data_IF_322454077858
#
_entry.id   IF_322454077858
#
_cell.length_a   1.000
_cell.length_b   1.000
_cell.length_c   1.000
_cell.angle_alpha   90.00
_cell.angle_beta   90.00
_cell.angle_gamma   90.00
#
_symmetry.space_group_name_H-M   'P 1'
#
loop_
_entity.id
_entity.type
_entity.pdbx_description
1 polymer ?
#
# COMPACT_ATOMS: atom_id res chain seq x y z
N UNK A 1 32.09 -11.55 35.68
CA UNK A 1 31.32 -11.95 33.93
C UNK A 1 30.44 -10.74 33.85
N UNK A 2 30.68 -9.94 32.97
CA UNK A 2 29.28 -9.19 32.16
C UNK A 2 28.24 -9.65 31.47
N UNK A 3 27.34 -9.98 31.89
CA UNK A 3 26.05 -10.38 30.82
C UNK A 3 26.25 -10.37 29.84
N UNK A 4 26.29 -10.60 29.11
CA UNK A 4 25.79 -10.03 27.11
C UNK A 4 24.47 -10.45 27.28
N UNK A 5 23.83 -8.59 27.32
CA UNK A 5 22.49 -8.83 27.58
C UNK A 5 22.25 -8.86 25.85
N UNK A 6 21.36 -9.90 25.53
CA UNK A 6 20.50 -10.36 24.33
C UNK A 6 20.42 -9.37 23.78
N UNK A 7 20.79 -8.29 22.84
CA UNK A 7 20.11 -7.22 22.30
C UNK A 7 18.51 -7.33 22.09
N UNK A 8 17.86 -6.50 22.13
CA UNK A 8 16.43 -6.42 21.68
C UNK A 8 16.41 -6.01 20.14
N UNK A 9 15.45 -6.99 19.58
CA UNK A 9 15.72 -6.58 17.88
C UNK A 9 14.04 -6.73 17.55
N UNK A 10 13.40 -5.86 16.57
CA UNK A 10 12.26 -5.85 16.37
C UNK A 10 12.35 -5.78 14.74
N UNK A 11 11.46 -7.09 13.93
CA UNK A 11 11.70 -6.58 12.63
C UNK A 11 10.47 -6.51 12.08
N UNK A 12 10.51 -5.45 11.59
CA UNK A 12 9.19 -4.47 10.83
C UNK A 12 9.30 -4.63 9.13
N UNK A 13 8.38 -5.23 8.65
CA UNK A 13 8.19 -4.98 7.18
C UNK A 13 6.70 -3.74 6.73
N UNK A 14 7.22 -2.89 6.55
CA UNK A 14 6.36 -1.53 5.76
C UNK A 14 6.55 -1.43 4.28
N UNK A 15 6.31 -0.27 4.13
CA UNK A 15 6.46 0.21 2.22
C UNK A 15 7.73 1.72 2.46
N UNK A 16 7.99 2.06 1.38
CA UNK A 16 8.58 3.36 1.03
C UNK A 16 7.96 4.64 1.65
N UNK A 17 8.68 5.96 2.45
CA UNK A 17 7.68 6.78 2.50
C UNK A 17 6.84 6.72 3.33
N UNK A 18 6.39 5.67 4.14
CA UNK A 18 5.57 5.26 5.44
C UNK A 18 6.25 5.63 6.53
N UNK A 19 7.16 5.89 6.82
CA UNK A 19 7.29 6.39 8.17
C UNK A 19 8.23 7.18 7.99
N UNK A 20 8.65 8.24 8.71
CA UNK A 20 10.20 9.21 9.22
C UNK A 20 11.21 8.31 9.73
N UNK A 21 12.45 8.18 9.19
CA UNK A 21 13.42 7.32 9.90
C UNK A 21 13.84 8.04 11.26
N UNK A 22 13.72 9.17 11.27
CA UNK A 22 14.48 9.64 12.88
C UNK A 22 13.14 9.34 14.04
N UNK A 23 11.85 8.81 13.80
CA UNK A 23 11.29 8.16 13.95
C UNK A 23 11.33 6.63 15.16
N UNK A 24 12.57 5.88 13.59
CA UNK A 24 12.78 4.79 14.53
C UNK A 24 13.92 4.97 15.59
N UNK A 25 14.62 5.99 15.13
CA UNK A 25 15.64 6.26 15.62
C UNK A 25 15.37 7.12 17.24
N UNK A 26 14.69 7.45 17.53
CA UNK A 26 13.76 8.15 18.45
C UNK A 26 13.11 6.70 19.92
N UNK A 27 12.57 5.75 18.50
CA UNK A 27 12.33 4.53 19.30
C UNK A 27 13.13 3.76 19.75
N UNK A 28 14.15 3.52 19.04
CA UNK A 28 15.40 2.86 19.38
C UNK A 28 16.16 3.17 20.45
N UNK A 29 16.63 4.71 20.84
CA UNK A 29 17.10 5.28 21.61
C UNK A 29 16.26 5.57 23.15
N UNK A 30 14.69 5.41 23.10
CA UNK A 30 14.12 5.36 24.17
C UNK A 30 13.55 4.40 24.36
N UNK A 31 13.56 3.07 23.83
CA UNK A 31 13.31 1.72 24.15
C UNK A 31 14.45 0.99 24.64
N UNK A 32 16.00 1.23 23.73
CA UNK A 32 16.66 0.22 23.99
C UNK A 32 16.71 -0.78 22.50
N UNK A 33 15.67 -1.01 22.13
CA UNK A 33 15.02 -1.69 21.26
C UNK A 33 15.43 -1.33 19.54
N UNK A 34 16.15 -2.41 18.96
CA UNK A 34 17.11 -2.12 17.79
C UNK A 34 15.80 -2.63 16.85
N UNK A 35 15.50 -1.58 15.73
CA UNK A 35 14.83 -1.80 14.72
C UNK A 35 14.89 -2.34 13.50
N UNK A 36 14.80 -3.33 12.85
CA UNK A 36 15.19 -3.95 11.59
C UNK A 36 13.86 -3.44 10.63
N UNK A 37 13.94 -2.35 9.66
CA UNK A 37 13.02 -1.64 9.24
C UNK A 37 12.89 -2.13 7.62
N UNK A 38 12.08 -3.05 6.71
CA UNK A 38 12.49 -3.53 5.31
C UNK A 38 11.43 -3.10 5.03
N UNK A 39 11.31 -2.89 3.62
CA UNK A 39 10.35 -2.29 2.86
C UNK A 39 9.81 -3.27 1.51
N UNK A 40 9.03 -3.51 1.63
CA UNK A 40 8.10 -4.60 0.90
C UNK A 40 7.85 -3.88 -1.01
N UNK A 41 7.99 -4.20 -1.89
CA UNK A 41 7.49 -3.68 -3.02
C UNK A 41 5.98 -3.75 -3.64
N UNK A 42 5.62 -4.90 -2.96
CA UNK A 42 3.65 -5.22 -3.11
C UNK A 42 3.33 -5.78 -1.93
N UNK A 43 1.92 -5.77 -1.85
CA UNK A 43 1.03 -6.86 -0.46
C UNK A 43 1.73 -8.73 -1.10
N UNK A 44 1.25 -8.63 -2.19
CA UNK A 44 1.66 -9.67 -2.95
C UNK A 44 3.11 -10.06 -2.73
N UNK A 45 3.86 -9.45 -2.93
CA UNK A 45 5.57 -9.91 -2.37
C UNK A 45 5.42 -10.22 -0.83
N UNK A 46 5.06 -9.26 -0.10
CA UNK A 46 5.16 -9.26 1.89
C UNK A 46 4.10 -10.46 1.86
N UNK A 47 3.14 -10.66 1.41
CA UNK A 47 2.59 -12.18 1.21
C UNK A 47 3.51 -13.22 0.80
N UNK A 48 4.02 -13.61 -0.22
CA UNK A 48 4.97 -14.66 -0.36
C UNK A 48 6.15 -14.62 0.38
N UNK A 49 6.78 -13.66 0.88
CA UNK A 49 8.01 -13.75 1.77
C UNK A 49 7.56 -14.28 3.15
N UNK A 50 6.63 -13.96 3.63
CA UNK A 50 6.03 -14.29 5.04
C UNK A 50 5.22 -15.96 5.01
N UNK A 51 4.11 -16.37 3.85
CA UNK A 51 4.34 -17.70 3.44
C UNK A 51 5.59 -18.90 3.10
N UNK A 52 6.29 -18.57 2.43
CA UNK A 52 7.83 -19.39 2.52
C UNK A 52 8.31 -19.12 3.59
N UNK A 53 7.92 -18.69 4.57
CA UNK A 53 8.94 -18.85 5.98
C UNK A 53 10.27 -18.47 5.84
N UNK A 54 10.54 -17.70 5.03
CA UNK A 54 11.61 -17.03 4.95
C UNK A 54 12.05 -15.78 5.83
N UNK A 55 11.00 -15.16 6.33
CA UNK A 55 11.06 -13.83 6.86
C UNK A 55 10.49 -13.98 8.14
N UNK A 56 11.10 -13.45 9.00
CA UNK A 56 10.43 -13.69 10.55
C UNK A 56 10.38 -12.24 11.13
N UNK A 57 8.93 -11.52 10.57
CA UNK A 57 9.02 -10.69 10.62
C UNK A 57 7.63 -10.45 12.40
N UNK A 58 8.14 -9.75 13.28
CA UNK A 58 7.43 -9.23 13.97
C UNK A 58 5.97 -8.18 14.00
N UNK A 59 6.40 -7.55 13.19
CA UNK A 59 5.73 -6.21 12.37
C UNK A 59 5.07 -6.21 11.34
N UNK A 60 4.05 -6.19 10.51
CA UNK A 60 3.97 -5.86 9.24
C UNK A 60 2.84 -5.00 9.13
N UNK A 61 3.03 -4.21 7.71
CA UNK A 61 2.37 -3.27 7.45
C UNK A 61 1.10 -2.81 6.09
N UNK A 62 0.41 -4.17 5.90
CA UNK A 62 -0.52 -4.52 4.69
C UNK A 62 -1.61 -3.60 4.54
N UNK A 63 -2.37 -3.80 3.72
CA UNK A 63 -3.40 -3.33 3.12
C UNK A 63 -4.72 -4.40 3.71
N UNK A 64 -5.87 -3.69 3.49
CA UNK A 64 -6.96 -4.01 4.28
C UNK A 64 -6.92 -5.09 3.35
N UNK A 65 -7.21 -5.57 2.16
CA UNK A 65 -7.56 -6.80 1.36
C UNK A 65 -6.69 -7.96 2.03
N UNK A 66 -5.04 -7.50 2.45
CA UNK A 66 -3.75 -8.43 2.60
C UNK A 66 -4.39 -9.00 3.72
N UNK A 67 -4.43 -8.26 4.85
CA UNK A 67 -5.05 -8.26 6.25
C UNK A 67 -6.23 -9.57 6.34
N UNK A 68 -7.17 -8.83 5.96
CA UNK A 68 -8.29 -10.36 5.56
C UNK A 68 -8.00 -11.67 5.19
N UNK A 69 -6.48 -11.54 4.00
CA UNK A 69 -6.39 -12.84 3.69
C UNK A 69 -5.46 -13.77 4.75
N UNK A 70 -4.88 -12.43 5.38
CA UNK A 70 -3.69 -13.12 6.66
C UNK A 70 -4.34 -13.75 7.45
N UNK A 71 -5.52 -12.66 8.28
CA UNK A 71 -6.93 -13.50 8.85
C UNK A 71 -7.26 -14.72 8.81
N UNK A 72 -7.69 -15.20 7.40
CA UNK A 72 -7.93 -15.95 7.06
C UNK A 72 -7.35 -17.71 7.04
N UNK A 73 -6.04 -16.46 6.31
CA UNK A 73 -4.75 -18.06 6.59
C UNK A 73 -4.39 -18.47 7.93
N UNK A 74 -4.56 -18.22 8.81
CA UNK A 74 -4.52 -18.02 10.48
C UNK A 74 -2.76 -17.53 10.32
N UNK A 75 -2.13 -16.57 9.72
CA UNK A 75 -1.04 -16.04 9.95
C UNK A 75 -1.15 -14.94 10.72
N UNK A 76 -1.84 -14.04 11.11
CA UNK A 76 -1.29 -12.81 12.48
C UNK A 76 -1.91 -13.62 13.93
N UNK A 77 -1.15 -13.38 14.75
CA UNK A 77 -1.28 -13.27 15.81
C UNK A 77 -2.02 -12.44 16.60
N UNK A 78 -2.67 -12.24 17.73
CA UNK A 78 -4.07 -11.76 18.23
C UNK A 78 -3.20 -10.61 18.84
N UNK A 79 -3.53 -9.33 18.86
CA UNK A 79 -2.85 -8.14 19.99
C UNK A 79 -3.18 -7.80 21.09
N UNK A 80 -2.11 -7.98 21.99
CA UNK A 80 -2.40 -7.49 23.72
C UNK A 80 -2.35 -6.05 23.61
N UNK A 81 -3.97 -5.58 23.69
CA UNK A 81 -4.12 -3.91 23.61
C UNK A 81 -3.84 -3.44 25.64
N UNK A 82 -3.42 -4.57 26.30
CA UNK A 82 -3.15 -4.01 27.37
C UNK A 82 -1.60 -3.12 27.20
N UNK A 83 -1.08 -3.62 25.99
CA UNK A 83 0.19 -2.98 25.68
C UNK A 83 0.10 -1.81 24.59
N UNK A 84 -0.83 -1.61 24.30
CA UNK A 84 -1.44 -0.34 22.89
C UNK A 84 -2.34 0.30 23.56
N UNK A 85 -1.88 1.17 24.53
CA UNK A 85 -2.88 2.23 25.30
C UNK A 85 -2.98 3.51 24.41
N UNK A 86 -2.40 3.76 23.40
CA UNK A 86 -2.55 4.86 21.99
C UNK A 86 -3.75 4.19 20.93
N UNK A 87 -4.23 3.15 21.30
CA UNK A 87 -4.87 2.97 20.04
C UNK A 87 -6.68 3.55 20.69
N UNK A 88 -6.82 4.14 21.72
CA UNK A 88 -7.99 5.19 21.94
C UNK A 88 -7.51 6.18 21.29
N UNK A 89 -6.31 7.09 21.44
CA UNK A 89 -6.23 8.21 20.64
C UNK A 89 -6.50 7.87 19.04
N UNK A 90 -6.98 6.63 18.17
CA UNK A 90 -7.27 6.63 16.97
C UNK A 90 -9.00 6.81 16.78
N UNK A 91 -9.10 7.99 15.55
CA UNK A 91 -10.51 7.96 15.18
C UNK A 91 -11.21 6.85 15.20
N UNK A 92 -12.62 6.74 16.02
CA UNK A 92 -13.45 5.68 15.58
C UNK A 92 -13.91 5.21 14.23
N UNK A 93 -14.04 6.14 13.28
CA UNK A 93 -14.08 6.20 11.76
C UNK A 93 -13.17 5.04 11.13
N UNK A 94 -12.31 4.97 11.78
CA UNK A 94 -11.10 3.87 10.76
C UNK A 94 -10.90 2.58 11.82
N UNK A 95 -11.22 2.68 12.64
CA UNK A 95 -12.04 0.84 13.64
C UNK A 95 -12.79 0.17 12.84
N UNK A 96 -12.40 -1.15 13.83
CA UNK A 96 -13.62 -2.47 13.35
C UNK A 96 -13.99 -2.20 11.80
N UNK A 97 -12.94 -1.88 11.08
CA UNK A 97 -13.15 -2.33 9.94
C UNK A 97 -13.31 -4.14 8.94
N UNK A 98 -14.05 -3.69 7.91
CA UNK A 98 -14.90 -5.10 7.71
C UNK A 98 -13.64 -6.04 7.56
N UNK A 99 -12.31 -5.81 7.39
CA UNK A 99 -10.75 -6.61 7.54
C UNK A 99 -10.74 -7.51 8.52
N UNK A 100 -10.76 -6.78 9.59
CA UNK A 100 -10.74 -6.98 10.63
C UNK A 100 -11.85 -6.63 11.81
N UNK A 101 -12.86 -6.87 12.27
CA UNK A 101 -14.32 -5.85 12.50
C UNK A 101 -14.09 -6.00 14.03
N UNK A 102 -13.25 -6.63 14.74
CA UNK A 102 -13.02 -6.48 16.39
C UNK A 102 -11.53 -6.22 16.31
N UNK A 103 -10.72 -5.48 15.61
CA UNK A 103 -9.49 -5.05 15.62
C UNK A 103 -8.51 -5.78 16.54
N UNK A 104 -8.93 -7.23 16.35
CA UNK A 104 -8.32 -8.59 17.08
C UNK A 104 -6.76 -8.53 16.78
N UNK A 105 -6.62 -8.22 15.49
CA UNK A 105 -4.89 -8.37 14.86
C UNK A 105 -4.25 -7.23 14.33
N UNK A 106 -5.44 -6.32 14.33
CA UNK A 106 -4.14 -4.91 13.16
C UNK A 106 -4.82 -3.84 14.12
N UNK A 107 -3.86 -2.41 14.49
CA UNK A 107 -4.00 -1.44 14.66
C UNK A 107 -4.08 -0.27 13.28
N UNK A 108 -5.13 0.44 13.03
CA UNK A 108 -4.60 1.32 11.99
C UNK A 108 -3.96 2.12 11.84
N UNK A 109 -3.43 2.15 11.04
CA UNK A 109 -1.92 3.55 10.86
C UNK A 109 -2.42 4.34 9.98
N UNK A 110 -2.40 4.02 8.44
CA UNK A 110 -2.42 5.36 7.41
C UNK A 110 -4.20 5.01 6.66
N UNK A 111 -4.48 5.92 5.89
CA UNK A 111 -5.77 5.51 5.01
C UNK A 111 -4.85 6.69 3.96
N UNK A 112 -5.72 6.73 2.28
CA UNK A 112 -5.86 7.52 1.98
C UNK A 112 -6.53 7.23 0.88
N UNK A 113 -6.70 8.48 0.02
CA UNK A 113 -7.58 8.40 -1.62
C UNK A 113 -6.70 8.19 -2.77
N UNK A 114 -7.20 7.50 -3.64
CA UNK A 114 -6.75 7.29 -5.06
C UNK A 114 -6.86 8.56 -6.13
N UNK A 115 -6.16 8.82 -6.54
CA UNK A 115 -6.35 10.26 -7.64
C UNK A 115 -5.46 10.65 -8.69
N UNK A 116 -5.84 11.94 -9.84
CA UNK A 116 -4.72 11.62 -10.98
C UNK A 116 -3.95 12.72 -10.19
N UNK A 117 -2.87 12.86 -10.39
CA UNK A 117 -1.96 14.35 -10.41
C UNK A 117 -1.44 14.63 -11.81
N UNK A 118 -1.12 15.84 -12.26
CA UNK A 118 -0.83 15.92 -13.69
C UNK A 118 -0.43 17.49 -13.66
N UNK A 119 0.66 17.57 -14.26
CA UNK A 119 1.39 18.60 -14.09
C UNK A 119 0.90 19.93 -15.18
N UNK A 120 0.48 20.74 -14.68
CA UNK A 120 -0.50 22.04 -15.25
C UNK A 120 0.27 22.83 -15.83
N UNK A 121 1.57 22.46 -16.27
CA UNK A 121 2.61 23.53 -17.36
C UNK A 121 2.66 22.79 -18.52
N UNK A 122 2.08 21.25 -18.14
CA UNK A 122 2.02 20.45 -19.78
C UNK A 122 0.62 20.31 -20.32
N UNK A 123 -0.05 20.33 -19.18
CA UNK A 123 -1.63 19.75 -19.28
C UNK A 123 -2.78 20.98 -19.44
N UNK A 124 -3.65 20.73 -20.87
CA UNK A 124 -4.03 21.72 -20.95
C UNK A 124 -5.65 22.22 -20.26
N UNK A 125 -6.13 22.54 -19.33
CA UNK A 125 -7.33 22.51 -19.02
C UNK A 125 -7.19 21.44 -17.90
N UNK A 126 -8.19 21.49 -16.63
CA UNK A 126 -8.99 20.47 -15.50
C UNK A 126 -8.83 18.61 -16.11
N UNK A 127 -8.19 17.91 -15.26
CA UNK A 127 -8.36 16.64 -15.33
C UNK A 127 -9.49 16.51 -14.53
N UNK A 128 -10.60 15.82 -15.21
CA UNK A 128 -11.97 15.72 -14.15
C UNK A 128 -12.66 14.45 -14.11
N UNK A 129 -11.94 13.70 -15.06
CA UNK A 129 -11.94 12.08 -15.41
C UNK A 129 -10.85 11.12 -15.51
N UNK A 130 -11.21 9.72 -14.91
CA UNK A 130 -10.32 8.65 -15.00
C UNK A 130 -10.11 8.61 -16.39
N UNK A 131 -10.23 8.56 -17.76
CA UNK A 131 -10.30 8.65 -19.17
C UNK A 131 -9.18 8.74 -19.53
N UNK A 132 -8.52 10.21 -18.45
CA UNK A 132 -7.83 10.79 -19.13
C UNK A 132 -5.92 9.62 -18.73
N UNK A 133 -6.52 8.90 -17.79
CA UNK A 133 -5.28 7.96 -17.68
C UNK A 133 -4.69 6.63 -19.03
N UNK A 134 -5.93 6.94 -19.77
CA UNK A 134 -6.23 6.16 -20.96
C UNK A 134 -6.11 6.08 -22.20
N UNK A 135 -6.18 7.96 -21.99
CA UNK A 135 -6.16 8.50 -23.50
C UNK A 135 -4.99 8.81 -24.35
N UNK A 136 -4.75 8.11 -25.17
CA UNK A 136 -3.78 8.06 -26.28
C UNK A 136 -3.29 9.42 -26.36
N UNK A 137 -4.34 10.53 -26.02
CA UNK A 137 -3.13 12.24 -26.37
C UNK A 137 -2.35 11.81 -25.27
N UNK A 138 -2.42 11.56 -24.27
CA UNK A 138 -1.07 11.55 -23.66
C UNK A 138 -0.39 10.68 -23.85
N UNK A 139 -0.18 9.90 -25.18
CA UNK A 139 1.04 8.76 -25.06
C UNK A 139 2.14 9.01 -24.46
N UNK A 140 2.76 7.84 -24.12
CA UNK A 140 4.48 8.27 -23.59
C UNK A 140 4.19 9.26 -22.10
N UNK A 141 3.71 9.93 -21.68
CA UNK A 141 3.36 10.91 -20.60
C UNK A 141 2.34 10.43 -19.26
N UNK A 142 1.62 9.33 -19.19
CA UNK A 142 1.34 8.75 -18.07
C UNK A 142 1.98 7.70 -17.48
N UNK A 143 1.96 8.08 -16.06
CA UNK A 143 2.70 7.04 -15.18
C UNK A 143 1.77 6.07 -14.56
N UNK A 144 1.69 4.61 -14.38
CA UNK A 144 0.87 3.69 -13.74
C UNK A 144 1.05 3.58 -12.60
N UNK A 145 0.17 3.65 -11.57
CA UNK A 145 0.71 3.06 -10.46
C UNK A 145 0.89 1.43 -10.36
N UNK A 146 2.23 0.83 -9.88
CA UNK A 146 2.63 -0.44 -10.12
C UNK A 146 2.15 -1.29 -9.29
N UNK A 147 0.64 -1.04 -8.97
CA UNK A 147 -0.28 -1.93 -7.65
C UNK A 147 -1.07 -2.63 -8.48
N UNK A 148 -1.38 -3.81 -8.84
CA UNK A 148 -2.75 -3.86 -9.19
C UNK A 148 -4.39 -3.70 -8.66
N UNK A 149 -4.61 -4.02 -7.46
CA UNK A 149 -5.62 -3.37 -7.44
C UNK A 149 -5.96 -1.62 -7.81
N UNK A 150 -5.08 -0.89 -7.71
CA UNK A 150 -5.12 0.16 -7.95
C UNK A 150 -5.27 0.76 -9.10
N UNK A 151 -4.44 0.00 -10.39
CA UNK A 151 -4.51 -0.19 -11.38
C UNK A 151 -5.50 -0.47 -12.13
N UNK A 152 -6.37 -1.40 -11.43
CA UNK A 152 -7.35 -2.33 -11.86
C UNK A 152 -8.60 -0.86 -11.59
N UNK A 153 -8.91 -0.60 -9.92
CA UNK A 153 -9.53 0.46 -9.65
C UNK A 153 -9.69 1.75 -10.32
N UNK A 154 -8.66 2.18 -10.94
CA UNK A 154 -8.76 3.43 -11.95
C UNK A 154 -9.66 3.15 -13.63
N UNK A 155 -9.15 1.99 -13.72
CA UNK A 155 -9.52 1.34 -14.79
C UNK A 155 -11.22 1.01 -14.79
N UNK A 156 -11.81 0.24 -13.07
CA UNK A 156 -13.07 0.23 -13.20
C UNK A 156 -13.84 1.41 -12.88
N UNK A 157 -13.08 2.42 -12.21
CA UNK A 157 -13.80 3.72 -12.18
C UNK A 157 -14.69 4.79 -13.52
N UNK A 158 -12.84 4.41 -14.65
CA UNK A 158 -13.63 5.09 -15.84
C UNK A 158 -14.69 4.34 -16.58
N UNK A 159 -15.00 3.24 -16.26
CA UNK A 159 -16.17 2.30 -16.73
C UNK A 159 -17.18 1.95 -16.21
N UNK A 160 -17.16 3.37 -14.84
CA UNK A 160 -18.56 3.50 -14.12
C UNK A 160 -18.80 2.06 -12.92
N UNK A 161 -17.74 1.14 -13.01
CA UNK A 161 -18.28 0.29 -12.02
C UNK A 161 -17.72 0.57 -10.28
N UNK A 162 -18.14 -0.42 -9.67
CA UNK A 162 -17.60 -0.21 -8.25
C UNK A 162 -16.02 -0.96 -8.43
N UNK A 163 -15.02 -0.51 -7.45
CA UNK A 163 -13.40 -0.69 -7.06
C UNK A 163 -14.15 -2.52 -6.61
N UNK A 164 -14.84 -2.52 -5.92
CA UNK A 164 -14.96 -3.71 -4.90
C UNK A 164 -16.15 -5.01 -5.65
N UNK A 165 -16.05 -4.64 -6.86
CA UNK A 165 -16.79 -5.39 -8.13
C UNK A 165 -16.22 -6.90 -7.97
N UNK A 166 -16.91 -8.20 -8.08
CA UNK A 166 -16.65 -9.23 -7.67
C UNK A 166 -17.37 -10.03 -9.23
N UNK A 167 -17.46 -8.83 -9.84
CA UNK A 167 -17.97 -9.69 -11.00
C UNK A 167 -16.74 -9.84 -12.25
N UNK A 168 -16.91 -11.26 -13.07
CA UNK A 168 -15.81 -11.43 -13.94
C UNK A 168 -15.70 -10.60 -15.13
N UNK A 169 -16.37 -10.35 -15.61
CA UNK A 169 -16.92 -9.70 -16.53
C UNK A 169 -16.40 -8.18 -16.83
N UNK A 170 -16.71 -7.74 -15.98
CA UNK A 170 -16.34 -6.13 -15.02
C UNK A 170 -14.98 -6.11 -14.88
N UNK A 171 -14.26 -7.34 -14.95
CA UNK A 171 -12.64 -7.30 -14.22
C UNK A 171 -12.16 -7.54 -15.11
N UNK A 172 -12.64 -8.29 -16.67
CA UNK A 172 -11.94 -8.26 -17.71
C UNK A 172 -12.10 -7.33 -18.50
N UNK A 173 -13.13 -6.00 -18.31
CA UNK A 173 -13.33 -5.15 -19.35
C UNK A 173 -12.54 -4.22 -18.55
N UNK A 174 -12.10 -4.04 -17.37
CA UNK A 174 -11.05 -3.15 -16.62
C UNK A 174 -9.56 -3.85 -17.21
N UNK A 175 -9.64 -5.56 -17.09
CA UNK A 175 -7.74 -5.49 -17.10
C UNK A 175 -7.40 -5.53 -18.95
N UNK A 176 -9.12 -5.74 -19.99
CA UNK A 176 -8.60 -5.02 -21.20
C UNK A 176 -8.06 -3.58 -21.31
N UNK A 177 -8.75 -2.77 -20.65
CA UNK A 177 -9.00 -1.27 -21.06
C UNK A 177 -7.13 -0.92 -20.54
N UNK A 178 -6.88 -1.42 -19.32
CA UNK A 178 -5.63 -1.19 -18.96
C UNK A 178 -4.40 -1.55 -20.02
N UNK A 179 -4.72 -3.02 -20.61
CA UNK A 179 -3.69 -4.06 -21.14
C UNK A 179 -3.88 -2.88 -23.05
N UNK A 180 -4.66 -2.35 -23.46
CA UNK A 180 -4.76 -1.70 -24.37
C UNK A 180 -4.11 -0.33 -24.52
N UNK A 181 -4.60 0.37 -23.40
CA UNK A 181 -3.67 1.81 -22.98
C UNK A 181 -2.46 1.39 -23.10
N UNK A 182 -1.49 0.26 -22.52
CA UNK A 182 -0.27 -0.15 -22.61
C UNK A 182 0.10 -0.69 -23.59
N UNK A 183 -0.45 -1.56 -24.59
CA UNK A 183 -0.20 -2.42 -25.64
C UNK A 183 -0.06 -0.95 -26.75
N UNK A 184 -1.00 0.20 -26.66
CA UNK A 184 -1.09 1.30 -27.20
C UNK A 184 0.28 2.48 -27.40
N UNK A 185 0.50 2.43 -25.76
CA UNK A 185 2.14 3.35 -25.92
C UNK A 185 1.60 4.98 -25.01
N UNK A 186 0.30 4.52 -23.99
CA UNK A 186 -0.23 5.66 -23.44
C UNK A 186 1.13 5.62 -22.03
N UNK A 187 1.18 4.54 -21.16
CA UNK A 187 1.84 4.49 -20.00
C UNK A 187 3.23 4.65 -20.49
N UNK A 188 4.13 5.14 -19.97
CA UNK A 188 5.43 5.57 -19.90
C UNK A 188 6.41 4.62 -18.72
N UNK A 189 5.84 4.24 -17.77
CA UNK A 189 6.16 3.47 -16.61
C UNK A 189 5.01 3.04 -15.84
N UNK A 190 5.13 2.28 -15.37
CA UNK A 190 4.18 1.43 -13.85
C UNK A 190 5.43 1.84 -12.72
N UNK A 191 5.21 2.58 -11.86
CA UNK A 191 5.93 3.13 -10.70
C UNK A 191 5.06 3.35 -9.62
N UNK A 192 6.07 3.05 -8.07
CA UNK A 192 5.52 3.06 -6.29
C UNK A 192 6.33 4.25 -6.48
N UNK A 193 7.47 4.41 -5.70
CA UNK A 193 7.78 5.49 -4.98
C UNK A 193 9.16 6.45 -6.07
N UNK A 194 9.26 5.68 -7.16
CA UNK A 194 9.48 6.50 -8.56
C UNK A 194 9.12 7.57 -8.92
N UNK A 195 7.71 7.80 -8.30
CA UNK A 195 7.15 9.00 -9.37
C UNK A 195 7.69 10.09 -8.61
N UNK A 196 7.88 10.03 -7.41
CA UNK A 196 8.17 11.54 -7.30
C UNK A 196 9.69 12.21 -7.83
N UNK A 197 10.46 11.53 -8.68
CA UNK A 197 11.98 12.04 -8.90
C UNK A 197 11.09 12.42 -10.45
N UNK A 198 10.25 11.20 -11.09
CA UNK A 198 9.69 11.26 -12.24
C UNK A 198 9.04 12.55 -12.63
N UNK A 199 7.81 12.63 -11.60
CA UNK A 199 7.01 14.00 -11.70
C UNK A 199 8.02 15.58 -11.39
N UNK A 200 9.41 15.48 -10.82
CA UNK A 200 10.28 16.49 -10.22
C UNK A 200 11.06 16.39 -11.45
N UNK A 201 11.40 16.09 -12.15
CA UNK A 201 12.06 15.93 -13.73
C UNK A 201 11.16 16.18 -14.87
N UNK A 202 9.98 16.47 -15.01
CA UNK A 202 9.26 16.58 -16.01
C UNK A 202 8.67 15.69 -17.47
#
# INVERSE_FOLDING_TARGET
GRSVQSERVVNVCSWGEYIDEELITQFEEETGIRVNYQTAESNEALYSLIKMGGADFDVIVPSDYMIARLIQEDMLAELDYSHIPNFQLIDDTYKNLSCDPENKYTVPYAWGTLGIIYNTTMVSGPITSWDAMFDPQYAGQVLMINNSRDALAAALLDLGYSINTTDESQLEEAFALLKNAKDSGVYQAFVMDEIFGKMEGG
#
